data_IF_055630624867
#
_entry.id   IF_055630624867
#
_cell.length_a   1.000
_cell.length_b   1.000
_cell.length_c   1.000
_cell.angle_alpha   90.00
_cell.angle_beta   90.00
_cell.angle_gamma   90.00
#
_symmetry.space_group_name_H-M   'P 1'
#
loop_
_entity.id
_entity.type
_entity.pdbx_description
1 polymer ?
#
# COMPACT_ATOMS: atom_id res chain seq x y z
N UNK A 1 -72.16 8.39 4.46
CA UNK A 1 -71.24 8.35 5.00
C UNK A 1 -69.91 7.62 4.96
N UNK A 2 -69.17 7.78 4.17
CA UNK A 2 -67.77 6.52 3.28
C UNK A 2 -67.12 7.12 4.51
N UNK A 3 -66.16 6.56 4.81
CA UNK A 3 -64.80 6.68 5.62
C UNK A 3 -63.98 6.23 4.58
N UNK A 4 -62.94 7.26 4.00
CA UNK A 4 -62.04 6.64 3.53
C UNK A 4 -60.79 6.85 4.54
N UNK A 5 -59.78 5.62 4.72
CA UNK A 5 -58.84 5.43 5.35
C UNK A 5 -57.57 5.69 4.80
N UNK A 6 -56.92 6.38 4.83
CA UNK A 6 -55.66 6.68 4.15
C UNK A 6 -54.39 6.05 5.05
N UNK A 7 -54.14 4.57 4.10
CA UNK A 7 -52.78 4.35 4.58
C UNK A 7 -51.38 4.76 4.24
N UNK A 8 -51.00 5.34 5.17
CA UNK A 8 -49.57 6.12 4.86
C UNK A 8 -48.61 4.83 4.80
N UNK A 9 -47.66 4.59 3.70
CA UNK A 9 -46.82 3.52 3.48
C UNK A 9 -45.59 4.56 3.80
N UNK A 10 -44.63 4.50 5.06
CA UNK A 10 -43.94 4.97 5.42
C UNK A 10 -42.52 3.61 4.90
N UNK A 11 -42.27 4.46 3.82
CA UNK A 11 -40.66 3.73 2.85
C UNK A 11 -39.32 4.25 3.90
N UNK A 12 -39.19 2.99 4.72
CA UNK A 12 -38.25 3.31 5.55
C UNK A 12 -36.95 2.88 4.69
N UNK A 13 -36.16 4.16 3.77
CA UNK A 13 -34.93 4.41 3.35
C UNK A 13 -33.86 3.95 4.19
N UNK A 14 -33.44 2.30 3.83
CA UNK A 14 -32.32 2.03 5.08
C UNK A 14 -31.21 2.64 4.13
N UNK A 15 -30.68 3.74 4.71
CA UNK A 15 -29.15 3.79 4.03
C UNK A 15 -27.99 2.85 4.56
N UNK A 16 -27.74 2.25 3.52
CA UNK A 16 -26.53 1.43 3.69
C UNK A 16 -25.53 2.26 4.32
N UNK A 17 -24.89 2.24 5.52
CA UNK A 17 -23.72 2.88 5.50
C UNK A 17 -22.81 1.81 5.03
N UNK A 18 -21.77 2.18 4.36
CA UNK A 18 -20.62 1.11 3.92
C UNK A 18 -19.62 0.65 4.74
N UNK A 19 -19.80 -0.06 5.67
CA UNK A 19 -19.06 -0.68 7.05
C UNK A 19 -17.67 -1.05 6.35
N UNK A 20 -16.70 -0.59 5.99
CA UNK A 20 -15.06 -1.03 5.98
C UNK A 20 -15.18 -0.94 7.54
N UNK A 21 -15.51 -2.39 7.98
CA UNK A 21 -15.13 -2.62 8.59
C UNK A 21 -13.50 -3.69 8.71
N UNK A 22 -12.53 -3.22 9.74
CA UNK A 22 -11.27 -4.06 9.91
C UNK A 22 -11.78 -5.65 10.66
N UNK A 23 -11.78 -6.56 9.42
CA UNK A 23 -12.16 -8.26 9.83
C UNK A 23 -11.12 -8.72 10.89
N UNK A 24 -9.94 -8.55 10.94
CA UNK A 24 -9.01 -9.17 11.28
C UNK A 24 -7.57 -7.91 11.95
N UNK A 25 -7.45 -8.41 13.45
CA UNK A 25 -5.52 -7.78 13.24
C UNK A 25 -4.78 -9.23 13.46
N UNK A 26 -3.88 -9.36 13.02
CA UNK A 26 -2.78 -10.36 13.37
C UNK A 26 -1.37 -9.76 13.23
N UNK A 27 -0.72 -9.97 14.91
CA UNK A 27 0.83 -9.65 14.76
C UNK A 27 1.49 -10.49 13.67
N UNK A 28 2.77 -9.74 13.31
CA UNK A 28 3.28 -10.37 12.42
C UNK A 28 4.26 -11.78 12.88
N UNK A 29 4.49 -11.53 13.85
CA UNK A 29 5.72 -12.76 14.82
C UNK A 29 4.67 -13.24 15.78
N UNK A 30 4.27 -14.05 15.84
CA UNK A 30 3.46 -15.29 16.93
C UNK A 30 4.26 -14.83 18.34
N UNK A 31 5.19 -14.63 18.29
CA UNK A 31 5.78 -14.53 19.88
C UNK A 31 6.88 -12.80 19.82
N UNK A 32 8.03 -12.78 20.29
CA UNK A 32 9.16 -12.04 19.91
C UNK A 32 9.34 -12.15 18.54
N UNK A 33 9.86 -10.45 17.86
CA UNK A 33 10.10 -10.08 16.70
C UNK A 33 11.74 -11.34 16.85
N UNK A 34 11.83 -11.34 15.37
CA UNK A 34 13.26 -12.07 15.22
C UNK A 34 14.63 -11.40 15.59
N UNK A 35 14.48 -10.04 15.40
CA UNK A 35 15.38 -9.32 16.15
C UNK A 35 14.54 -8.63 16.99
N UNK A 36 14.88 -8.35 18.32
CA UNK A 36 14.62 -7.28 19.43
C UNK A 36 14.43 -5.61 19.00
N UNK A 37 13.25 -5.07 19.21
CA UNK A 37 12.94 -3.45 18.86
C UNK A 37 13.94 -2.71 19.46
N UNK A 38 14.70 -1.74 18.81
CA UNK A 38 15.54 -0.56 19.97
C UNK A 38 14.55 0.35 20.55
N UNK A 39 12.83 -0.24 19.85
CA UNK A 39 11.79 0.68 20.30
C UNK A 39 11.48 0.56 21.61
N UNK A 40 11.54 1.86 22.79
CA UNK A 40 11.09 1.60 23.98
C UNK A 40 9.97 2.16 24.36
N UNK A 41 8.76 1.88 24.89
CA UNK A 41 7.46 2.19 25.34
C UNK A 41 6.77 2.26 24.41
N UNK A 42 5.42 2.57 24.32
CA UNK A 42 4.11 2.35 23.79
C UNK A 42 4.14 2.78 22.41
N UNK A 43 3.17 2.51 21.46
CA UNK A 43 3.15 3.34 20.40
C UNK A 43 2.44 4.33 20.62
N UNK A 44 3.04 5.55 19.64
CA UNK A 44 1.96 6.93 20.21
C UNK A 44 1.64 7.52 18.81
N UNK A 45 1.13 8.30 18.63
CA UNK A 45 0.53 9.18 17.78
C UNK A 45 1.64 10.97 18.07
N UNK A 46 2.34 11.10 17.51
CA UNK A 46 2.94 12.04 17.62
C UNK A 46 2.64 13.66 16.87
N UNK A 47 1.57 12.99 16.09
CA UNK A 47 0.51 13.96 15.23
C UNK A 47 -0.10 15.18 16.59
N UNK A 48 0.98 15.99 17.21
CA UNK A 48 0.17 17.53 17.34
C UNK A 48 -0.31 18.61 16.45
N UNK A 49 -1.46 18.32 16.34
CA UNK A 49 -2.21 19.92 15.93
C UNK A 49 -2.32 20.07 14.91
N UNK A 50 -2.75 20.91 14.38
CA UNK A 50 -3.29 21.60 12.98
C UNK A 50 -2.59 21.39 12.00
N UNK A 51 -1.44 21.41 11.71
CA UNK A 51 0.03 21.71 11.39
C UNK A 51 -0.01 20.19 10.33
N UNK A 52 -1.16 19.16 10.22
CA UNK A 52 -0.71 18.69 9.71
C UNK A 52 -2.35 17.94 8.67
N UNK A 53 -3.06 19.05 8.39
CA UNK A 53 -4.26 18.73 7.67
C UNK A 53 -3.70 18.72 6.11
N UNK A 54 -4.38 17.61 5.56
CA UNK A 54 -4.30 17.30 4.39
C UNK A 54 -5.16 17.95 3.83
N UNK A 55 -6.05 18.42 2.74
CA UNK A 55 -6.91 18.20 1.99
C UNK A 55 -8.25 18.64 2.80
N UNK A 56 -8.19 19.21 3.99
CA UNK A 56 -8.91 19.74 5.09
C UNK A 56 -8.79 18.57 6.29
N UNK A 57 -8.54 17.20 6.17
CA UNK A 57 -8.62 16.00 7.40
C UNK A 57 -7.09 16.02 8.00
N UNK A 58 -7.18 15.43 8.82
CA UNK A 58 -5.90 15.59 9.84
C UNK A 58 -5.26 14.31 9.34
N UNK A 59 -4.13 14.03 9.40
CA UNK A 59 -2.74 12.92 9.22
C UNK A 59 -2.60 12.37 10.47
N UNK A 60 -3.12 11.22 10.45
CA UNK A 60 -2.68 10.29 11.99
C UNK A 60 -1.38 9.59 11.67
N UNK A 61 -0.62 9.94 12.53
CA UNK A 61 0.48 9.37 12.18
C UNK A 61 0.81 8.12 13.51
N UNK A 62 1.81 7.16 13.30
CA UNK A 62 1.55 6.47 14.51
C UNK A 62 3.59 5.91 14.57
N UNK A 63 3.97 6.03 15.61
CA UNK A 63 5.17 5.77 16.18
C UNK A 63 5.80 4.41 16.70
N UNK A 64 6.59 4.59 17.51
CA UNK A 64 7.08 3.54 18.21
C UNK A 64 6.66 2.17 18.23
N UNK A 65 6.54 1.43 16.98
CA UNK A 65 6.15 0.16 16.44
C UNK A 65 7.04 -0.97 16.29
N UNK A 66 6.73 -1.02 18.15
CA UNK A 66 7.65 -2.36 18.30
C UNK A 66 6.94 -3.78 18.55
N UNK A 67 5.97 -4.07 17.78
CA UNK A 67 5.42 -5.18 17.61
C UNK A 67 4.22 -4.98 16.31
N UNK A 68 4.84 -5.53 15.16
CA UNK A 68 4.69 -5.36 14.02
C UNK A 68 3.28 -5.73 13.80
N UNK A 69 2.43 -5.68 13.10
CA UNK A 69 1.15 -6.37 12.89
C UNK A 69 0.29 -5.86 11.33
N UNK A 70 -0.42 -6.93 10.79
CA UNK A 70 -1.02 -6.38 9.59
C UNK A 70 -2.55 -6.43 10.69
N UNK A 71 -3.03 -5.48 9.50
CA UNK A 71 -4.89 -5.31 9.80
C UNK A 71 -5.74 -6.04 8.35
N UNK A 72 -6.76 -6.49 8.26
CA UNK A 72 -7.26 -7.11 7.15
C UNK A 72 -8.55 -6.14 6.85
N UNK A 73 -8.93 -5.77 5.58
CA UNK A 73 -10.07 -4.77 5.52
C UNK A 73 -10.94 -5.40 4.40
N UNK A 74 -11.90 -6.14 4.77
CA UNK A 74 -12.41 -7.30 3.32
C UNK A 74 -13.45 -6.22 2.72
N UNK A 75 -13.31 -6.38 1.32
CA UNK A 75 -14.74 -6.02 0.82
C UNK A 75 -16.03 -6.64 0.75
N UNK A 76 -16.93 -5.06 0.28
CA UNK A 76 -18.11 -6.37 0.89
C UNK A 76 -18.53 -7.83 -0.17
N UNK A 77 -18.50 -8.88 0.50
CA UNK A 77 -18.77 -10.00 0.12
C UNK A 77 -19.29 -10.66 -1.39
N UNK A 78 -20.04 -9.46 -1.25
CA UNK A 78 -20.87 -9.18 -3.24
C UNK A 78 -19.76 -8.25 -4.27
N UNK A 79 -18.65 -8.05 -3.33
CA UNK A 79 -18.00 -7.44 -4.42
C UNK A 79 -17.03 -7.73 -4.84
N UNK A 80 -16.27 -9.00 -3.81
CA UNK A 80 -15.09 -9.63 -3.43
C UNK A 80 -14.55 -10.34 -4.85
N UNK A 81 -13.58 -9.60 -5.53
CA UNK A 81 -13.07 -10.46 -6.60
C UNK A 81 -11.41 -10.90 -6.43
N UNK A 82 -11.52 -11.25 -5.42
CA UNK A 82 -10.65 -12.39 -4.65
C UNK A 82 -9.04 -11.48 -4.89
N UNK A 83 -8.67 -10.62 -5.82
CA UNK A 83 -7.42 -9.94 -5.81
C UNK A 83 -7.21 -8.97 -4.39
N UNK A 84 -6.10 -8.55 -4.22
CA UNK A 84 -5.48 -8.25 -2.06
C UNK A 84 -4.23 -7.67 -2.77
N UNK A 85 -3.86 -6.40 -1.72
CA UNK A 85 -2.77 -5.61 -1.88
C UNK A 85 -2.33 -5.57 -0.48
N UNK A 86 -1.16 -5.62 -0.20
CA UNK A 86 -0.54 -5.04 1.31
C UNK A 86 -0.06 -4.14 0.64
N UNK A 87 -0.60 -2.46 1.82
CA UNK A 87 -0.26 -1.70 2.06
C UNK A 87 0.79 -1.21 2.84
N UNK A 88 1.92 -0.73 2.42
CA UNK A 88 3.02 -0.02 3.43
C UNK A 88 2.61 1.67 3.25
N UNK A 89 2.29 2.51 4.50
CA UNK A 89 2.40 3.29 4.35
C UNK A 89 3.80 4.06 5.03
N UNK A 90 3.94 5.41 4.51
CA UNK A 90 5.62 6.51 4.30
C UNK A 90 5.25 6.79 5.95
N UNK A 91 6.08 7.06 5.85
CA UNK A 91 6.92 8.36 7.05
C UNK A 91 8.46 8.06 7.29
N UNK A 92 9.20 8.06 6.43
CA UNK A 92 10.64 7.86 6.60
C UNK A 92 11.05 6.92 7.47
N UNK A 93 10.53 6.03 7.32
CA UNK A 93 10.74 5.02 8.90
C UNK A 93 11.01 5.52 10.11
N UNK A 94 10.75 6.35 10.58
CA UNK A 94 10.44 6.94 11.65
C UNK A 94 8.69 6.85 12.10
N UNK A 95 8.17 6.97 11.56
CA UNK A 95 6.43 6.65 11.60
C UNK A 95 5.91 5.67 10.68
N UNK A 96 4.29 6.03 11.16
CA UNK A 96 3.49 5.48 9.49
C UNK A 96 2.76 6.87 9.47
N UNK A 97 2.47 7.11 8.40
CA UNK A 97 1.22 7.73 7.73
C UNK A 97 -0.12 7.24 7.44
N UNK A 98 -0.81 6.29 9.03
CA UNK A 98 -1.70 5.43 9.32
C UNK A 98 -2.73 5.82 8.22
N UNK A 99 -3.20 6.58 8.90
CA UNK A 99 -5.19 7.10 7.90
C UNK A 99 -4.57 7.11 6.15
N UNK A 100 -3.63 8.45 6.24
CA UNK A 100 -3.86 8.77 4.43
C UNK A 100 -2.87 7.62 3.71
N UNK A 101 -2.10 7.00 3.93
CA UNK A 101 -1.23 6.36 3.21
C UNK A 101 -1.81 4.40 3.46
N UNK A 102 -2.58 4.70 4.39
CA UNK A 102 -3.36 3.39 4.79
C UNK A 102 -4.73 3.34 5.38
N UNK A 103 -5.64 3.39 6.28
CA UNK A 103 -6.69 3.05 5.83
C UNK A 103 -7.50 3.68 4.89
N UNK A 104 -7.07 4.97 4.41
CA UNK A 104 -8.21 5.69 3.43
C UNK A 104 -7.91 5.03 1.84
N UNK A 105 -6.41 4.31 2.05
CA UNK A 105 -6.13 3.33 0.84
C UNK A 105 -6.69 1.92 0.89
N UNK A 106 -7.11 1.46 1.88
CA UNK A 106 -7.83 0.49 2.54
C UNK A 106 -9.16 0.60 1.96
N UNK A 107 -9.74 1.61 1.99
CA UNK A 107 -11.09 2.08 2.17
C UNK A 107 -11.48 2.02 -0.05
N UNK A 108 -9.87 2.18 -0.17
CA UNK A 108 -10.57 2.72 -2.00
C UNK A 108 -10.29 1.25 -2.81
N UNK A 109 -9.21 0.62 -2.52
CA UNK A 109 -9.47 -0.54 -2.83
C UNK A 109 -10.08 -1.99 -2.04
N UNK A 110 -11.21 -1.69 -0.74
CA UNK A 110 -12.37 -2.40 -0.89
C UNK A 110 -13.43 -1.59 -1.75
N UNK A 111 -13.66 -0.74 -2.16
CA UNK A 111 -14.33 0.48 -3.42
C UNK A 111 -13.98 -0.79 -4.28
N UNK A 112 -12.72 -1.06 -5.43
CA UNK A 112 -12.66 -2.33 -6.01
C UNK A 112 -12.95 -3.63 -5.79
N UNK A 113 -13.26 -4.12 -5.08
CA UNK A 113 -13.34 -5.58 -4.90
C UNK A 113 -12.47 -6.07 -3.95
N UNK A 114 -11.44 -5.53 -3.76
CA UNK A 114 -10.05 -5.71 -3.47
C UNK A 114 -9.96 -6.19 -1.74
N UNK A 115 -9.29 -6.86 -1.54
CA UNK A 115 -9.26 -7.30 -0.16
C UNK A 115 -7.64 -6.07 -0.03
N UNK A 116 -7.75 -5.04 1.02
CA UNK A 116 -6.46 -4.53 1.81
C UNK A 116 -5.42 -5.13 2.96
N UNK A 117 -4.41 -5.31 3.46
CA UNK A 117 -3.59 -5.60 4.04
C UNK A 117 -2.71 -4.79 4.47
N UNK A 118 -3.27 -3.78 5.36
CA UNK A 118 -2.67 -2.93 6.39
C UNK A 118 -1.58 -3.38 7.36
N UNK A 119 -0.20 -3.02 6.90
CA UNK A 119 0.81 -3.66 7.59
C UNK A 119 1.48 -2.57 8.24
N UNK A 120 1.77 -2.01 9.61
CA UNK A 120 1.74 -1.88 10.61
C UNK A 120 3.43 -2.49 10.96
N UNK A 121 4.39 -2.19 10.19
CA UNK A 121 6.24 -2.43 10.35
C UNK A 121 6.66 -2.06 11.13
N UNK A 122 7.57 -2.13 12.12
CA UNK A 122 8.69 -1.84 12.54
C UNK A 122 9.06 -0.57 12.62
N UNK A 123 8.53 0.10 13.40
CA UNK A 123 9.60 2.03 12.89
C UNK A 123 9.78 2.73 14.88
N UNK A 124 10.47 3.52 15.33
CA UNK A 124 11.79 3.64 14.08
C UNK A 124 12.87 2.92 13.87
N UNK A 125 13.64 3.27 12.55
CA UNK A 125 14.52 2.70 12.22
C UNK A 125 15.78 3.15 12.08
N UNK A 126 16.67 2.44 12.37
CA UNK A 126 17.98 3.46 12.10
C UNK A 126 18.72 3.08 10.74
N UNK A 127 18.18 3.76 9.85
CA UNK A 127 18.19 3.33 8.29
C UNK A 127 17.62 2.46 7.55
N UNK A 128 17.70 2.09 6.69
CA UNK A 128 16.62 1.37 5.64
C UNK A 128 17.74 -0.07 5.30
N UNK A 129 16.59 -0.86 4.26
CA UNK A 129 17.63 -1.82 3.40
C UNK A 129 18.53 -1.18 2.87
N UNK A 130 20.00 -1.45 2.60
CA UNK A 130 20.02 -2.71 3.39
C UNK A 130 21.03 -2.09 4.32
N UNK A 131 21.23 -1.05 5.38
CA UNK A 131 21.51 -1.05 6.42
C UNK A 131 20.64 -1.75 7.45
N UNK A 132 19.74 -1.43 7.79
CA UNK A 132 18.87 -2.16 8.45
C UNK A 132 17.67 -3.34 8.08
N UNK A 133 17.03 -4.11 8.06
CA UNK A 133 16.44 -4.97 7.40
C UNK A 133 14.90 -5.31 7.98
N UNK A 134 15.20 -5.41 9.62
CA UNK A 134 13.97 -4.81 10.18
C UNK A 134 12.44 -5.14 9.34
N UNK A 135 12.25 -3.58 8.72
CA UNK A 135 11.05 -4.16 7.61
C UNK A 135 10.80 -4.65 6.53
N UNK A 136 12.51 -4.98 5.79
CA UNK A 136 11.68 -5.84 4.82
C UNK A 136 11.50 -7.13 5.11
N UNK A 137 11.83 -7.91 6.30
CA UNK A 137 11.21 -9.03 7.39
C UNK A 137 10.02 -9.12 7.73
N UNK A 138 9.87 -7.85 8.17
CA UNK A 138 8.46 -7.36 8.32
C UNK A 138 7.50 -7.78 6.93
N UNK A 139 7.84 -7.03 6.38
CA UNK A 139 7.15 -6.86 4.81
C UNK A 139 6.83 -8.37 3.80
N UNK A 140 7.91 -9.14 4.18
CA UNK A 140 8.19 -10.53 3.90
C UNK A 140 6.92 -11.34 4.35
N UNK A 141 7.53 -11.30 5.88
CA UNK A 141 6.52 -11.93 7.26
C UNK A 141 4.54 -11.71 6.78
N UNK A 142 4.38 -10.53 6.20
CA UNK A 142 3.31 -10.14 5.86
C UNK A 142 2.32 -10.68 4.51
N UNK A 143 3.77 -10.68 3.80
CA UNK A 143 3.25 -11.32 2.16
C UNK A 143 2.95 -12.98 2.71
N UNK A 144 3.97 -13.57 3.33
CA UNK A 144 3.54 -14.98 4.01
C UNK A 144 2.51 -15.43 4.49
N UNK A 145 2.08 -14.46 5.38
CA UNK A 145 0.97 -14.51 6.37
C UNK A 145 -0.20 -13.98 5.52
N UNK A 146 -0.26 -13.28 4.69
CA UNK A 146 -1.46 -12.93 3.44
C UNK A 146 -1.66 -14.36 2.83
N UNK A 147 -0.80 -14.86 1.91
CA UNK A 147 -0.84 -16.18 1.21
C UNK A 147 -1.58 -17.35 2.15
N UNK A 148 -0.69 -17.23 3.27
CA UNK A 148 -1.10 -18.34 4.24
C UNK A 148 -2.90 -18.43 4.59
N UNK A 149 -3.20 -17.27 4.59
CA UNK A 149 -4.40 -16.97 4.84
C UNK A 149 -5.77 -16.61 4.24
N UNK A 150 -4.75 -16.36 2.50
CA UNK A 150 -5.76 -16.35 1.56
C UNK A 150 -7.02 -17.07 1.07
N UNK A 151 -7.31 -18.72 1.66
CA UNK A 151 -8.48 -19.02 1.60
C UNK A 151 -9.38 -18.84 2.36
N UNK A 152 -8.83 -18.54 3.71
CA UNK A 152 -9.61 -17.83 5.14
C UNK A 152 -10.52 -16.34 4.20
N UNK A 153 -9.40 -15.88 3.85
CA UNK A 153 -9.65 -14.34 3.59
C UNK A 153 -10.62 -14.22 2.34
N UNK A 154 -10.94 -15.45 1.34
CA UNK A 154 -11.16 -15.15 -0.25
C UNK A 154 -10.47 -14.29 -1.11
N UNK A 155 -9.24 -14.74 -1.21
CA UNK A 155 -7.78 -14.16 -1.87
C UNK A 155 -7.35 -15.18 -2.05
N UNK A 156 -7.56 -14.83 -4.06
CA UNK A 156 -6.63 -15.44 -5.04
C UNK A 156 -5.06 -15.21 -4.28
N UNK A 157 -4.26 -16.58 -4.06
CA UNK A 157 -2.57 -16.59 -3.86
C UNK A 157 -1.94 -16.11 -5.08
N UNK A 158 -2.44 -15.48 -5.64
CA UNK A 158 -1.77 -15.08 -7.44
C UNK A 158 -2.39 -13.94 -7.66
N UNK A 159 -2.57 -13.06 -6.93
CA UNK A 159 -3.15 -12.22 -6.87
C UNK A 159 -2.84 -11.09 -6.35
N UNK A 160 -1.96 -11.10 -5.31
CA UNK A 160 -1.72 -10.78 -4.55
C UNK A 160 -0.59 -9.08 -4.93
N UNK A 161 -0.67 -7.93 -4.68
CA UNK A 161 0.49 -7.19 -4.80
C UNK A 161 0.65 -6.39 -3.75
N UNK A 162 1.30 -5.36 -3.57
CA UNK A 162 1.96 -4.72 -3.00
C UNK A 162 1.40 -3.04 -3.26
N UNK A 163 1.19 -2.02 -2.71
CA UNK A 163 1.19 -0.84 -2.56
C UNK A 163 1.64 0.18 -1.88
N UNK A 164 3.55 0.82 -1.77
CA UNK A 164 3.72 1.61 -1.48
C UNK A 164 3.77 3.21 -1.28
N UNK A 165 3.73 3.72 -0.07
CA UNK A 165 3.65 5.39 -0.09
C UNK A 165 5.29 5.98 0.41
N UNK A 166 5.91 6.79 -0.41
CA UNK A 166 7.24 7.19 0.38
C UNK A 166 8.04 6.38 0.41
N UNK A 167 8.42 6.34 1.98
CA UNK A 167 9.11 5.08 2.42
C UNK A 167 8.79 3.96 2.37
N UNK A 168 7.42 3.33 2.51
CA UNK A 168 6.92 2.59 2.19
C UNK A 168 6.61 2.01 1.18
N UNK A 169 7.21 3.13 -0.40
CA UNK A 169 7.20 2.38 -1.59
C UNK A 169 8.45 2.27 -2.07
N UNK A 170 9.61 2.79 -1.24
CA UNK A 170 11.03 2.03 -0.99
C UNK A 170 10.70 0.94 -0.49
N UNK A 171 10.23 0.68 0.43
CA UNK A 171 9.86 -0.69 1.08
C UNK A 171 9.32 -1.88 -0.04
N UNK A 172 7.74 -1.13 -0.84
CA UNK A 172 7.72 -2.37 -1.38
C UNK A 172 8.55 -2.59 -2.81
N UNK A 173 9.56 -1.53 -2.88
CA UNK A 173 10.48 -1.67 -4.10
C UNK A 173 11.77 -3.14 -3.85
N UNK A 174 11.94 -2.60 -2.30
CA UNK A 174 12.46 -4.10 -1.92
C UNK A 174 12.31 -4.98 -1.35
N UNK A 175 11.41 -5.14 -1.33
CA UNK A 175 10.43 -6.94 -1.24
C UNK A 175 10.41 -7.43 -2.58
N UNK A 176 10.06 -6.44 -3.59
CA UNK A 176 10.09 -6.90 -4.87
C UNK A 176 11.18 -7.46 -5.58
N UNK A 177 12.13 -6.95 -4.89
CA UNK A 177 13.85 -6.82 -5.50
C UNK A 177 14.49 -7.91 -4.72
N UNK A 178 13.85 -8.42 -3.53
CA UNK A 178 14.62 -9.26 -2.22
C UNK A 178 12.98 -9.91 -2.18
N UNK A 179 12.52 -10.95 -2.32
CA UNK A 179 11.63 -11.69 -2.04
C UNK A 179 11.80 -12.84 -1.37
N UNK A 180 13.40 -13.33 -1.31
CA UNK A 180 13.94 -14.45 -1.04
C UNK A 180 15.15 -14.08 -0.38
N UNK A 181 15.10 -12.93 0.10
CA UNK A 181 15.84 -12.21 1.61
C UNK A 181 15.53 -13.32 2.64
N UNK A 182 16.62 -13.86 3.38
CA UNK A 182 16.95 -14.90 4.57
C UNK A 182 17.09 -13.90 5.92
N UNK A 183 16.40 -13.36 6.85
CA UNK A 183 16.69 -12.65 7.73
C UNK A 183 17.94 -13.68 8.55
N UNK A 184 18.37 -13.24 9.52
CA UNK A 184 19.74 -14.12 10.61
C UNK A 184 18.37 -15.22 11.04
N UNK A 185 17.39 -14.27 11.89
CA UNK A 185 17.00 -14.92 12.87
C UNK A 185 15.38 -15.87 12.34
N UNK A 186 14.88 -15.18 11.25
CA UNK A 186 14.00 -15.17 10.69
C UNK A 186 13.52 -17.15 10.24
N UNK A 187 12.44 -17.48 10.93
CA UNK A 187 12.41 -18.85 10.75
C UNK A 187 12.34 -18.74 8.71
N UNK A 188 12.43 -20.05 8.73
CA UNK A 188 12.46 -20.54 7.34
C UNK A 188 11.09 -21.10 6.73
N UNK A 189 10.18 -20.48 5.90
CA UNK A 189 9.25 -20.35 5.02
C UNK A 189 9.16 -20.84 3.80
N UNK A 190 8.57 -22.25 3.74
CA UNK A 190 8.13 -22.65 2.00
C UNK A 190 7.11 -21.29 1.20
N UNK A 191 6.42 -20.43 2.00
CA UNK A 191 5.53 -19.21 1.39
C UNK A 191 6.23 -18.78 0.61
N UNK A 192 6.33 -18.27 -0.35
CA UNK A 192 6.79 -16.72 -1.47
C UNK A 192 6.19 -16.29 -0.57
N UNK A 193 7.53 -14.88 -0.64
CA UNK A 193 7.39 -13.64 -0.03
C UNK A 193 7.03 -12.24 -2.00
N UNK A 194 7.30 -13.20 -2.96
CA UNK A 194 7.16 -12.23 -3.99
C UNK A 194 5.88 -11.92 -4.18
N UNK A 195 5.67 -10.34 -4.66
CA UNK A 195 4.25 -9.62 -4.81
C UNK A 195 3.99 -10.08 -6.15
N UNK A 196 2.99 -10.37 -6.96
CA UNK A 196 2.71 -10.70 -8.30
C UNK A 196 1.85 -9.01 -9.37
N UNK A 197 1.89 -8.23 -8.07
CA UNK A 197 2.40 -6.58 -8.95
C UNK A 197 2.72 -5.48 -7.50
N UNK A 198 3.26 -4.19 -8.05
CA UNK A 198 3.55 -3.86 -7.40
C UNK A 198 3.08 -2.04 -7.58
N UNK A 199 2.99 -1.12 -6.39
CA UNK A 199 2.18 -0.20 -7.09
C UNK A 199 3.12 0.84 -5.96
N UNK A 200 4.16 2.11 -6.56
CA UNK A 200 5.06 3.13 -6.06
C UNK A 200 4.25 4.12 -6.03
N UNK A 201 4.47 4.81 -4.84
CA UNK A 201 3.94 5.94 -5.08
C UNK A 201 4.44 6.95 -4.24
N UNK A 202 5.19 8.08 -5.61
CA UNK A 202 6.13 9.18 -4.70
C UNK A 202 7.04 8.12 -3.72
N UNK A 203 7.56 7.62 -4.40
CA UNK A 203 9.03 6.94 -3.55
C UNK A 203 10.02 7.72 -3.41
N UNK A 204 10.98 7.34 -2.09
CA UNK A 204 12.25 8.00 -1.88
C UNK A 204 13.10 6.64 -2.20
N UNK A 205 14.13 6.95 -1.55
CA UNK A 205 15.76 6.21 -1.46
C UNK A 205 15.75 5.51 -3.05
N UNK A 206 15.25 5.14 -4.28
CA UNK A 206 15.08 4.46 -5.22
C UNK A 206 16.45 4.79 -6.19
N UNK A 207 16.63 6.08 -6.17
CA UNK A 207 17.94 7.14 -6.88
C UNK A 207 19.08 6.78 -5.57
N UNK A 208 20.55 6.68 -6.29
CA UNK A 208 21.63 6.79 -5.56
C UNK A 208 21.94 7.89 -5.84
N UNK A 209 23.55 8.25 -5.55
CA UNK A 209 23.99 9.53 -5.53
C UNK A 209 24.64 9.54 -6.67
N UNK A 210 24.89 8.49 -7.79
CA UNK A 210 25.54 8.64 -8.88
C UNK A 210 24.10 9.16 -9.86
N UNK A 211 23.10 9.22 -9.45
CA UNK A 211 21.53 10.09 -10.53
C UNK A 211 21.55 8.39 -11.31
N UNK A 212 21.70 6.83 -10.54
CA UNK A 212 21.15 5.57 -11.12
C UNK A 212 20.63 5.31 -9.78
N UNK A 213 19.69 3.87 -10.50
CA UNK A 213 19.14 3.22 -9.83
C UNK A 213 20.09 3.00 -8.07
N UNK A 214 19.41 3.20 -7.00
CA UNK A 214 20.09 2.35 -5.86
C UNK A 214 20.64 1.10 -6.34
N UNK A 215 21.84 1.24 -5.89
CA UNK A 215 22.83 -0.53 -5.66
C UNK A 215 22.16 -1.46 -5.10
N UNK A 216 20.87 -1.28 -3.99
CA UNK A 216 20.56 -2.51 -3.32
C UNK A 216 19.02 -2.70 -4.08
N UNK A 217 18.46 -2.05 -5.10
CA UNK A 217 17.56 -1.87 -5.76
C UNK A 217 17.84 -2.46 -7.56
N UNK A 218 18.80 -3.26 -7.84
CA UNK A 218 19.02 -3.70 -8.65
C UNK A 218 17.70 -4.43 -9.57
N UNK A 219 17.05 -4.02 -10.45
CA UNK A 219 16.14 -4.60 -10.96
C UNK A 219 15.96 -5.77 -12.25
N UNK A 220 15.20 -7.01 -11.45
CA UNK A 220 15.31 -7.92 -12.91
C UNK A 220 14.02 -8.41 -13.62
N UNK A 221 14.10 -9.57 -14.54
CA UNK A 221 13.21 -9.71 -15.19
C UNK A 221 11.76 -10.57 -14.16
N UNK A 222 12.29 -10.37 -12.69
CA UNK A 222 11.49 -11.35 -12.15
C UNK A 222 10.71 -10.13 -11.18
N UNK A 223 10.84 -9.09 -11.72
CA UNK A 223 10.17 -7.93 -10.58
C UNK A 223 8.56 -8.13 -11.55
N UNK A 224 7.66 -8.16 -10.69
CA UNK A 224 6.52 -7.96 -11.30
C UNK A 224 6.54 -6.63 -11.63
N UNK A 225 5.07 -6.41 -12.36
CA UNK A 225 4.85 -5.20 -13.43
C UNK A 225 4.34 -4.58 -12.24
N UNK A 226 4.57 -2.80 -12.96
CA UNK A 226 4.50 -1.83 -11.78
C UNK A 226 4.26 -0.81 -12.48
N UNK A 227 3.49 -0.33 -11.30
CA UNK A 227 3.01 1.72 -11.31
C UNK A 227 3.66 2.46 -10.68
N UNK A 228 3.77 3.44 -11.44
CA UNK A 228 4.49 4.75 -10.33
C UNK A 228 3.79 6.02 -10.45
N UNK A 229 3.96 6.48 -8.93
CA UNK A 229 3.28 7.85 -9.64
C UNK A 229 4.11 8.96 -8.68
N UNK A 230 4.34 9.90 -9.29
CA UNK A 230 5.36 11.01 -8.56
C UNK A 230 4.76 12.23 -9.29
N UNK A 231 4.88 13.17 -8.18
CA UNK A 231 5.24 15.06 -8.56
C UNK A 231 6.61 15.47 -8.99
N UNK A 232 6.75 16.08 -10.42
CA UNK A 232 8.38 16.71 -10.06
C UNK A 232 8.42 17.92 -9.16
N UNK A 233 7.23 18.80 -8.57
CA UNK A 233 7.67 19.27 -7.49
C UNK A 233 7.70 18.96 -6.30
N UNK A 234 7.80 17.77 -6.14
CA UNK A 234 8.01 16.68 -4.82
C UNK A 234 9.75 17.11 -4.20
N UNK A 235 9.44 17.92 -3.53
CA UNK A 235 11.04 18.45 -2.65
C UNK A 235 11.63 17.83 -1.59
N UNK A 236 10.61 16.54 -1.41
CA UNK A 236 10.87 15.73 0.13
C UNK A 236 11.64 14.41 -0.52
N UNK A 237 10.98 13.85 -1.63
CA UNK A 237 11.12 12.49 -2.15
C UNK A 237 11.26 13.13 -3.90
N UNK A 238 12.75 13.70 -4.66
CA UNK A 238 13.19 14.20 -5.79
C UNK A 238 12.63 12.66 -6.76
N UNK A 239 11.49 13.60 -7.82
CA UNK A 239 11.72 12.90 -8.89
C UNK A 239 11.99 11.88 -9.73
N UNK A 240 13.32 12.00 -9.45
CA UNK A 240 14.68 11.11 -9.82
C UNK A 240 14.57 9.67 -9.22
N UNK A 241 13.86 9.36 -8.43
CA UNK A 241 13.51 8.37 -7.85
C UNK A 241 13.05 7.53 -8.45
N UNK A 242 11.75 8.09 -9.05
CA UNK A 242 10.69 7.14 -10.12
C UNK A 242 11.45 7.54 -11.60
N UNK A 243 11.83 8.23 -11.80
CA UNK A 243 13.09 8.19 -13.63
C UNK A 243 13.64 7.10 -13.17
N UNK A 244 14.70 6.87 -12.28
CA UNK A 244 15.73 6.43 -12.54
C UNK A 244 15.45 4.49 -12.05
N UNK A 245 14.33 4.05 -11.24
CA UNK A 245 13.92 3.23 -11.20
C UNK A 245 12.92 2.51 -12.73
N UNK A 246 11.93 3.50 -13.12
CA UNK A 246 11.46 3.43 -14.51
C UNK A 246 12.25 2.92 -15.34
N UNK A 247 13.33 3.98 -15.72
CA UNK A 247 14.49 3.29 -16.36
C UNK A 247 15.34 1.79 -15.98
N UNK A 248 15.31 1.53 -15.18
CA UNK A 248 16.18 0.11 -14.66
C UNK A 248 15.24 -0.82 -14.87
N UNK A 249 13.49 -0.60 -14.43
CA UNK A 249 12.38 -1.58 -14.49
C UNK A 249 12.26 -1.90 -16.69
N UNK A 250 12.34 -1.10 -17.36
CA UNK A 250 12.58 -0.94 -18.37
C UNK A 250 13.73 -1.77 -19.21
N UNK A 251 14.78 -1.47 -18.78
CA UNK A 251 16.33 -1.86 -19.11
C UNK A 251 16.17 -3.90 -18.55
N UNK A 252 15.56 -4.00 -17.54
CA UNK A 252 15.07 -5.36 -17.10
C UNK A 252 14.06 -5.91 -17.51
N UNK A 253 12.92 -5.00 -18.88
CA UNK A 253 12.04 -5.75 -19.53
C UNK A 253 10.90 -6.34 -18.33
N UNK A 254 10.71 -5.28 -17.32
CA UNK A 254 9.78 -5.66 -16.65
C UNK A 254 8.42 -4.97 -17.19
N UNK A 255 7.45 -5.15 -17.42
CA UNK A 255 6.37 -4.16 -17.54
C UNK A 255 6.12 -2.79 -16.42
N UNK A 256 6.18 -1.70 -16.96
CA UNK A 256 6.53 -0.93 -16.23
C UNK A 256 5.23 0.55 -17.00
N UNK A 257 4.19 1.18 -15.48
CA UNK A 257 3.78 2.26 -15.95
C UNK A 257 3.79 3.67 -15.48
N UNK A 258 4.66 4.93 -15.88
CA UNK A 258 4.73 6.56 -15.15
C UNK A 258 3.94 7.46 -15.37
N UNK A 259 3.26 7.93 -13.60
CA UNK A 259 2.75 9.08 -14.35
C UNK A 259 3.55 9.81 -13.75
N UNK A 260 3.58 10.76 -14.27
CA UNK A 260 4.62 12.54 -14.21
C UNK A 260 3.69 13.75 -13.87
N UNK A 261 3.28 14.07 -12.65
CA UNK A 261 2.30 15.34 -13.14
C UNK A 261 3.41 16.38 -12.25
N UNK A 262 3.64 17.82 -12.85
CA UNK A 262 3.61 19.18 -12.84
C UNK A 262 3.83 19.55 -11.41
N UNK A 263 2.98 19.39 -10.62
CA UNK A 263 2.06 19.63 -9.41
C UNK A 263 1.73 18.81 -8.49
N UNK A 264 1.75 18.59 -6.96
CA UNK A 264 1.07 17.31 -6.30
C UNK A 264 2.02 17.82 -4.90
N UNK A 265 3.36 17.51 -5.42
CA UNK A 265 4.47 17.94 -3.91
C UNK A 265 4.44 17.09 -3.66
N UNK A 266 4.41 16.13 -2.24
CA UNK A 266 4.58 14.66 -1.49
C UNK A 266 3.46 14.60 -0.32
N UNK A 267 3.21 13.57 -0.45
CA UNK A 267 1.84 12.77 0.67
C UNK A 267 0.74 13.21 0.43
N UNK A 268 0.47 13.09 -0.50
CA UNK A 268 -0.45 13.61 -1.33
C UNK A 268 -1.65 12.33 -0.99
N UNK A 269 -1.33 11.20 -0.86
CA UNK A 269 -2.08 10.08 -0.49
C UNK A 269 -3.68 10.04 -1.82
N UNK A 270 -4.62 9.31 -1.26
CA UNK A 270 -5.62 9.93 -2.32
C UNK A 270 -6.42 11.14 -2.22
N UNK A 271 -6.62 11.55 -1.40
CA UNK A 271 -7.11 12.66 -0.59
C UNK A 271 -7.23 14.02 -2.37
N UNK A 272 -8.30 14.04 -2.45
CA UNK A 272 -8.91 14.91 -3.45
C UNK A 272 -7.81 16.15 -3.26
N UNK A 273 -7.71 16.82 -4.69
CA UNK A 273 -7.37 18.32 -4.63
C UNK A 273 -7.43 18.57 -6.23
N UNK A 274 -7.60 20.18 -6.54
CA UNK A 274 -7.84 20.64 -7.88
C UNK A 274 -6.89 20.01 -8.48
N UNK A 275 -5.75 19.35 -8.75
CA UNK A 275 -4.67 19.06 -9.29
C UNK A 275 -5.00 18.03 -10.08
N UNK A 276 -4.48 17.47 -11.89
CA UNK A 276 -4.42 16.39 -11.77
C UNK A 276 -4.08 15.51 -11.33
N UNK A 277 -2.86 15.53 -10.44
CA UNK A 277 -2.29 14.52 -9.81
C UNK A 277 -3.85 13.53 -8.88
N UNK A 278 -4.49 14.22 -8.54
CA UNK A 278 -5.67 13.78 -8.02
C UNK A 278 -6.60 12.60 -8.71
N UNK A 279 -6.41 12.33 -10.21
CA UNK A 279 -6.50 11.03 -11.02
C UNK A 279 -5.85 10.13 -10.89
N UNK A 280 -4.70 9.95 -10.12
CA UNK A 280 -3.64 9.00 -10.28
C UNK A 280 -4.47 7.65 -9.67
N UNK A 281 -5.76 7.57 -8.42
CA UNK A 281 -6.75 6.40 -8.85
C UNK A 281 -7.08 5.76 -9.47
N UNK A 282 -7.66 6.47 -10.51
CA UNK A 282 -8.61 5.94 -11.06
C UNK A 282 -7.30 5.58 -12.60
N UNK A 283 -6.26 6.18 -12.62
CA UNK A 283 -5.18 5.56 -14.12
C UNK A 283 -4.64 4.16 -12.84
N UNK A 284 -4.51 4.07 -11.77
CA UNK A 284 -4.46 2.60 -10.98
C UNK A 284 -5.15 1.76 -11.03
N UNK A 285 -6.74 2.11 -11.25
CA UNK A 285 -7.86 1.20 -11.35
C UNK A 285 -7.08 0.49 -12.70
N UNK A 286 -7.49 1.45 -14.07
CA UNK A 286 -7.86 1.46 -15.58
C UNK A 286 -6.26 0.29 -15.29
N UNK A 287 -5.18 0.58 -14.74
CA UNK A 287 -3.91 -0.10 -15.14
C UNK A 287 -4.26 -1.65 -14.45
N UNK A 288 -4.66 -2.00 -13.36
CA UNK A 288 -5.26 -3.02 -12.77
C UNK A 288 -5.91 -4.07 -13.55
N UNK A 289 -6.47 -3.04 -14.08
CA UNK A 289 -7.79 -4.10 -15.30
C UNK A 289 -6.42 -4.29 -16.80
N UNK A 290 -5.83 -3.43 -17.05
CA UNK A 290 -4.49 -4.44 -17.76
C UNK A 290 -3.72 -5.12 -17.75
N UNK A 291 -3.51 -5.21 -16.67
CA UNK A 291 -2.64 -6.72 -15.86
C UNK A 291 -3.61 -7.85 -15.59
N UNK A 292 -5.13 -7.67 -15.73
CA UNK A 292 -5.46 -8.75 -14.81
C UNK A 292 -5.57 -8.81 -13.89
N UNK A 293 -5.85 -7.99 -12.96
CA UNK A 293 -5.43 -8.22 -10.93
C UNK A 293 -7.05 -8.05 -11.27
N UNK A 294 -7.62 -6.60 -11.90
CA UNK A 294 -8.84 -6.51 -11.54
C UNK A 294 -9.36 -7.51 -13.08
N UNK A 295 -11.16 -7.84 -13.22
CA UNK A 295 -11.45 -8.89 -14.18
C UNK A 295 -11.16 -7.84 -15.39
N UNK A 296 -11.42 -8.88 -16.22
CA UNK A 296 -11.15 -7.93 -17.96
C UNK A 296 -12.10 -6.34 -17.79
N UNK A 297 -11.60 -5.48 -18.09
CA UNK A 297 -12.13 -3.98 -18.36
C UNK A 297 -13.14 -4.24 -19.24
N UNK A 298 -14.11 -3.79 -19.02
CA UNK A 298 -15.12 -4.02 -20.27
C UNK A 298 -15.01 -3.26 -21.56
N UNK A 299 -15.46 -3.63 -22.56
CA UNK A 299 -14.81 -3.44 -23.62
C UNK A 299 -14.71 -1.67 -23.75
N UNK A 300 -13.62 -1.28 -23.65
CA UNK A 300 -13.56 0.39 -24.18
C UNK A 300 -13.46 0.19 -25.44
N UNK A 301 -14.31 1.01 -25.77
CA UNK A 301 -14.66 1.20 -27.50
C UNK A 301 -13.24 2.28 -27.75
N UNK A 302 -12.83 1.17 -28.57
CA UNK A 302 -11.64 1.42 -29.14
C UNK A 302 -11.88 2.60 -30.39
N UNK A 303 -11.12 3.75 -30.30
CA UNK A 303 -11.22 5.09 -31.38
C UNK A 303 -11.70 4.77 -32.75
#
# INVERSE_FOLDING_TARGET
>A
MRSFSYLLLCCLLALAIPSTAQNYTLPLWPGDNPEPSKVVGPEIDPTTDANRIVSGKVTVRVTNVSKPSLAVYSPDPAKNNGAAALVFPGGSYIRLAYNIEGTEVCEWLNSLGMTCVLVKYRVPEEGHYPENVEDLEDAQQAMRLTRAHASEWHIDPYRIGVIGFSAGAHLAAVLSTHPDFQGKNVPASSMDARPNFQMIIYPGWLSGSDGKVSPSLQPTAQIPPTFLVQAENDYTAHVENSLVYFQALKDAKVPAELHLFTQGGHGFGLRPTDLPISRWPALAEAWLHTIHILGAPGPIGRP
#
